data_IF_670588352764
#
_entry.id   IF_670588352764
#
_cell.length_a   1.000
_cell.length_b   1.000
_cell.length_c   1.000
_cell.angle_alpha   90.00
_cell.angle_beta   90.00
_cell.angle_gamma   90.00
#
_symmetry.space_group_name_H-M   'P 1'
#
loop_
_entity.id
_entity.type
_entity.pdbx_description
1 polymer ?
#
# COMPACT_ATOMS: atom_id res chain seq x y z
N UNK A 1 46.53 -28.48 23.46
CA UNK A 1 44.25 -29.02 24.07
C UNK A 1 43.70 -28.60 22.36
N UNK A 2 43.08 -29.75 21.98
CA UNK A 2 42.48 -29.42 20.85
C UNK A 2 40.79 -28.17 21.12
N UNK A 3 41.26 -27.65 20.05
CA UNK A 3 39.87 -26.67 19.98
C UNK A 3 38.40 -27.43 20.64
N UNK A 4 38.15 -28.33 20.16
CA UNK A 4 37.43 -29.07 20.93
C UNK A 4 37.18 -29.26 22.44
N UNK A 5 38.35 -29.49 23.09
CA UNK A 5 38.19 -29.71 24.35
C UNK A 5 38.23 -28.13 25.38
N UNK A 6 38.76 -27.10 24.83
CA UNK A 6 38.53 -25.90 25.22
C UNK A 6 37.02 -25.19 25.30
N UNK A 7 36.68 -25.69 24.37
CA UNK A 7 35.45 -24.83 24.00
C UNK A 7 34.22 -25.74 24.95
N UNK A 8 34.31 -26.91 24.85
CA UNK A 8 33.54 -27.84 26.35
C UNK A 8 33.45 -27.29 27.70
N UNK A 9 34.81 -26.74 27.74
CA UNK A 9 35.37 -26.25 29.00
C UNK A 9 34.38 -24.64 29.60
N UNK A 10 34.17 -24.28 28.74
CA UNK A 10 33.88 -23.02 28.69
C UNK A 10 32.12 -22.89 28.44
N UNK A 11 31.74 -23.52 28.15
CA UNK A 11 29.97 -23.69 27.60
C UNK A 11 29.76 -25.53 27.84
N UNK A 12 29.01 -25.78 29.23
CA UNK A 12 28.54 -26.54 29.57
C UNK A 12 27.10 -26.89 28.38
N UNK A 13 26.73 -26.46 27.70
CA UNK A 13 25.82 -26.77 26.58
C UNK A 13 26.51 -27.57 25.67
N UNK A 14 27.45 -27.46 25.09
CA UNK A 14 28.31 -28.08 23.98
C UNK A 14 28.97 -29.14 24.45
N UNK A 15 28.89 -29.70 25.61
CA UNK A 15 29.09 -31.08 26.01
C UNK A 15 28.41 -31.85 25.75
N UNK A 16 27.14 -31.59 24.72
CA UNK A 16 26.30 -32.93 24.70
C UNK A 16 26.87 -33.25 23.03
N UNK A 17 28.19 -32.50 22.53
CA UNK A 17 28.14 -33.06 20.99
C UNK A 17 29.15 -33.63 20.76
N UNK A 18 29.38 -34.63 20.04
CA UNK A 18 30.95 -35.11 19.69
C UNK A 18 31.45 -34.46 19.02
N UNK A 19 33.35 -34.71 19.67
CA UNK A 19 34.16 -33.63 18.84
C UNK A 19 34.38 -33.00 17.64
N UNK A 20 33.69 -34.45 16.26
CA UNK A 20 33.87 -34.37 15.49
C UNK A 20 33.26 -33.20 14.96
N UNK A 21 31.78 -33.09 15.57
CA UNK A 21 30.97 -31.42 14.50
C UNK A 21 31.43 -30.53 15.56
N UNK A 22 32.25 -30.32 16.70
CA UNK A 22 33.22 -29.02 16.89
C UNK A 22 33.98 -28.68 16.12
N UNK A 23 34.65 -29.29 15.16
CA UNK A 23 36.04 -29.14 14.02
C UNK A 23 35.33 -28.62 13.23
N UNK A 24 34.30 -29.19 12.93
CA UNK A 24 33.65 -28.44 11.53
C UNK A 24 33.11 -26.82 11.62
N UNK A 25 33.62 -26.44 13.02
CA UNK A 25 33.05 -25.12 13.22
C UNK A 25 34.27 -23.83 13.33
N UNK A 26 35.47 -24.59 13.23
CA UNK A 26 36.76 -23.98 13.07
C UNK A 26 37.22 -23.07 11.83
N UNK A 27 36.24 -23.16 10.80
CA UNK A 27 36.04 -21.88 9.71
C UNK A 27 35.52 -20.97 9.84
N UNK A 28 34.62 -21.17 10.51
CA UNK A 28 33.57 -20.08 11.11
C UNK A 28 34.05 -18.78 12.31
N UNK A 29 35.42 -19.52 13.27
CA UNK A 29 36.00 -18.73 13.99
C UNK A 29 36.68 -17.64 13.70
N UNK A 30 37.10 -17.48 12.75
CA UNK A 30 37.74 -16.53 11.44
C UNK A 30 36.82 -15.32 11.34
N UNK A 31 35.96 -15.48 11.39
CA UNK A 31 34.93 -14.45 10.91
C UNK A 31 34.28 -13.81 12.39
N UNK A 32 34.54 -13.80 13.68
CA UNK A 32 34.34 -13.20 14.96
C UNK A 32 35.42 -12.65 15.23
N UNK A 33 35.81 -11.66 15.50
CA UNK A 33 36.62 -10.27 16.15
C UNK A 33 37.15 -10.84 17.48
N UNK A 34 36.12 -11.42 18.15
CA UNK A 34 36.68 -11.64 19.29
C UNK A 34 37.05 -13.26 19.95
N UNK A 35 37.04 -14.36 19.21
CA UNK A 35 37.88 -15.83 18.88
C UNK A 35 39.16 -15.79 18.73
N UNK A 36 39.53 -14.50 17.50
CA UNK A 36 40.75 -14.82 17.18
C UNK A 36 42.06 -14.38 18.16
N UNK A 37 41.55 -13.66 19.44
CA UNK A 37 42.43 -13.33 20.11
C UNK A 37 43.10 -14.23 21.16
N UNK A 38 42.26 -15.38 21.35
CA UNK A 38 42.46 -16.50 22.14
C UNK A 38 42.93 -18.15 21.67
N UNK A 39 43.51 -17.37 20.68
CA UNK A 39 44.05 -19.13 20.18
C UNK A 39 45.03 -19.24 19.18
N UNK A 40 46.21 -18.87 20.09
CA UNK A 40 47.63 -19.26 19.40
C UNK A 40 47.71 -20.15 19.17
N UNK A 41 47.81 -20.92 18.25
CA UNK A 41 48.32 -22.01 18.02
C UNK A 41 49.78 -21.64 16.95
N UNK A 42 50.87 -22.08 18.05
CA UNK A 42 51.94 -22.15 17.77
C UNK A 42 52.88 -23.06 16.55
N UNK A 43 53.13 -22.61 15.08
CA UNK A 43 53.42 -23.45 14.47
C UNK A 43 54.89 -22.62 13.76
N UNK A 44 55.53 -23.85 14.52
CA UNK A 44 57.22 -23.66 14.71
C UNK A 44 57.72 -22.64 12.97
N UNK A 45 58.54 -22.06 13.09
CA UNK A 45 59.47 -21.77 11.90
C UNK A 45 61.23 -21.72 13.00
N UNK A 46 61.69 -22.59 12.26
CA UNK A 46 63.28 -22.57 12.28
C UNK A 46 63.93 -22.04 11.12
N UNK A 47 65.08 -21.66 11.47
CA UNK A 47 65.83 -21.30 10.04
C UNK A 47 66.67 -22.24 9.78
N UNK A 48 67.53 -21.59 8.49
CA UNK A 48 68.56 -21.98 7.89
C UNK A 48 69.79 -22.66 8.02
N UNK A 49 70.01 -23.86 7.33
CA UNK A 49 71.66 -23.59 6.66
C UNK A 49 72.39 -24.33 7.45
N UNK A 50 73.39 -25.20 6.70
CA UNK A 50 74.75 -25.57 6.66
C UNK A 50 75.10 -26.70 8.01
N UNK A 51 75.95 -28.02 7.08
CA UNK A 51 76.78 -28.68 6.89
C UNK A 51 76.56 -29.65 6.34
N UNK A 52 77.14 -30.51 5.58
CA UNK A 52 78.56 -30.59 4.84
C UNK A 52 78.89 -32.12 5.54
N UNK A 53 79.44 -32.44 4.70
CA UNK A 53 80.01 -32.92 3.30
C UNK A 53 81.08 -34.41 3.20
N UNK A 54 81.13 -34.84 2.03
CA UNK A 54 81.83 -36.28 1.57
C UNK A 54 81.35 -36.67 0.46
N UNK A 55 82.69 -36.28 -1.03
CA UNK A 55 83.15 -37.02 -2.01
C UNK A 55 83.55 -35.97 -3.20
N UNK A 56 84.88 -35.20 -3.17
CA UNK A 56 85.69 -34.51 -4.08
C UNK A 56 86.76 -36.16 -4.88
N UNK A 57 87.35 -36.29 -5.54
CA UNK A 57 88.49 -36.91 -5.90
C UNK A 57 88.48 -37.48 -7.50
N UNK A 58 88.02 -36.71 -8.81
CA UNK A 58 88.65 -37.07 -10.24
C UNK A 58 87.66 -36.05 -11.01
N UNK A 59 88.88 -35.92 -11.69
CA UNK A 59 88.39 -35.07 -12.98
C UNK A 59 88.51 -33.52 -13.18
N UNK A 60 89.85 -32.61 -12.82
CA UNK A 60 90.41 -31.77 -13.40
C UNK A 60 91.51 -32.21 -14.51
N UNK A 61 90.64 -32.56 -16.09
CA UNK A 61 91.12 -32.32 -17.46
C UNK A 61 90.51 -32.30 -18.52
N UNK A 62 89.66 -31.59 -18.56
CA UNK A 62 88.69 -31.29 -19.98
C UNK A 62 88.09 -30.45 -20.37
N UNK A 63 88.83 -29.25 -19.93
CA UNK A 63 88.71 -28.01 -20.64
C UNK A 63 88.46 -27.97 -22.21
N UNK A 64 87.32 -27.83 -22.85
CA UNK A 64 87.47 -26.37 -23.71
C UNK A 64 87.29 -27.23 -25.40
N UNK A 65 85.52 -28.02 -25.42
CA UNK A 65 85.28 -27.84 -26.91
C UNK A 65 83.22 -28.13 -26.59
N UNK A 66 82.70 -28.96 -25.58
CA UNK A 66 81.43 -29.12 -25.86
C UNK A 66 80.44 -27.77 -25.43
N UNK A 67 80.56 -26.93 -24.80
CA UNK A 67 79.92 -25.53 -24.00
C UNK A 67 79.04 -25.10 -25.09
N UNK A 68 79.68 -24.55 -26.08
CA UNK A 68 78.87 -23.86 -26.75
C UNK A 68 77.25 -24.42 -27.76
N UNK A 69 77.71 -25.79 -28.31
CA UNK A 69 76.34 -26.49 -28.76
C UNK A 69 75.67 -26.80 -27.90
N UNK A 70 75.64 -26.85 -26.61
CA UNK A 70 74.44 -27.46 -25.46
C UNK A 70 73.56 -25.87 -25.23
N UNK A 71 74.96 -24.66 -24.79
CA UNK A 71 74.06 -23.48 -24.82
C UNK A 71 73.04 -23.03 -25.97
N UNK A 72 73.74 -22.85 -26.89
CA UNK A 72 72.12 -22.81 -28.00
C UNK A 72 71.26 -23.70 -28.29
N UNK A 73 71.42 -25.16 -27.98
CA UNK A 73 70.10 -25.93 -27.92
C UNK A 73 69.71 -25.37 -26.82
N UNK A 74 69.98 -25.22 -25.75
CA UNK A 74 69.13 -24.59 -24.41
C UNK A 74 68.71 -23.44 -24.34
N UNK A 75 69.13 -22.51 -25.19
CA UNK A 75 68.63 -20.91 -25.73
C UNK A 75 67.13 -21.34 -26.60
N UNK A 76 67.27 -22.32 -27.44
CA UNK A 76 66.10 -22.70 -28.55
C UNK A 76 65.02 -23.23 -27.75
N UNK A 77 65.11 -23.99 -26.86
CA UNK A 77 63.98 -24.67 -26.03
C UNK A 77 63.77 -23.74 -25.25
N UNK A 78 65.04 -22.48 -24.41
CA UNK A 78 63.76 -21.83 -23.29
C UNK A 78 63.05 -20.33 -24.73
N UNK A 79 64.03 -20.31 -25.92
CA UNK A 79 62.98 -19.39 -26.41
C UNK A 79 61.74 -20.19 -27.30
N UNK A 80 61.33 -21.30 -27.29
CA UNK A 80 60.05 -22.12 -27.78
C UNK A 80 59.50 -21.94 -26.54
N UNK A 81 59.57 -22.39 -25.19
CA UNK A 81 58.95 -22.29 -23.84
C UNK A 81 58.25 -21.04 -23.64
N UNK A 82 59.11 -19.96 -24.39
CA UNK A 82 58.77 -17.98 -23.60
C UNK A 82 57.57 -18.28 -25.06
N UNK A 83 57.81 -19.04 -26.11
CA UNK A 83 56.69 -18.90 -26.91
C UNK A 83 55.27 -19.27 -26.91
N UNK A 84 55.50 -20.47 -26.06
CA UNK A 84 53.89 -21.29 -25.48
C UNK A 84 53.57 -20.72 -24.69
N UNK A 85 54.35 -20.15 -23.52
CA UNK A 85 53.76 -19.56 -22.28
C UNK A 85 53.05 -18.20 -23.16
N UNK A 86 53.53 -17.32 -23.78
CA UNK A 86 53.17 -16.32 -24.84
C UNK A 86 51.69 -16.72 -25.39
N UNK A 87 51.66 -17.94 -26.20
CA UNK A 87 50.48 -18.49 -26.51
C UNK A 87 49.57 -18.59 -25.75
N UNK A 88 49.03 -19.57 -24.77
CA UNK A 88 48.61 -19.88 -23.42
C UNK A 88 48.38 -18.49 -22.93
N UNK A 89 48.80 -17.65 -22.54
CA UNK A 89 48.36 -16.34 -22.02
C UNK A 89 47.60 -15.39 -23.21
N UNK A 90 48.17 -15.55 -24.22
CA UNK A 90 46.98 -15.27 -25.33
C UNK A 90 45.61 -16.39 -25.12
N UNK A 91 45.29 -17.25 -25.26
CA UNK A 91 44.27 -18.29 -25.13
C UNK A 91 43.67 -18.06 -24.03
N UNK A 92 44.40 -18.15 -22.66
CA UNK A 92 43.45 -17.53 -21.33
C UNK A 92 42.72 -16.03 -21.27
N UNK A 93 43.45 -15.24 -22.36
CA UNK A 93 42.59 -14.29 -22.49
C UNK A 93 41.53 -13.95 -23.11
N UNK A 94 41.62 -14.64 -24.16
CA UNK A 94 40.40 -14.91 -25.34
C UNK A 94 39.29 -15.53 -24.36
N UNK A 95 40.08 -16.57 -23.39
CA UNK A 95 38.22 -17.36 -22.17
C UNK A 95 38.05 -16.54 -21.65
N UNK A 96 38.93 -15.69 -20.96
CA UNK A 96 38.39 -14.56 -20.04
C UNK A 96 37.36 -13.52 -20.79
N UNK A 97 37.82 -13.00 -22.29
CA UNK A 97 36.74 -12.65 -22.92
C UNK A 97 35.08 -12.96 -23.35
N UNK A 98 35.48 -14.28 -23.59
CA UNK A 98 34.39 -15.07 -23.98
C UNK A 98 33.45 -15.18 -22.38
N UNK A 99 34.21 -15.04 -21.56
CA UNK A 99 33.20 -15.53 -20.50
C UNK A 99 32.75 -13.86 -20.00
N UNK A 100 33.16 -13.11 -20.25
CA UNK A 100 32.97 -11.46 -19.25
C UNK A 100 31.71 -11.47 -20.76
N UNK A 101 31.90 -11.31 -21.64
CA UNK A 101 30.94 -11.65 -22.93
C UNK A 101 29.65 -12.10 -22.93
N UNK A 102 29.88 -13.29 -22.22
CA UNK A 102 28.56 -14.51 -21.79
C UNK A 102 28.41 -14.04 -20.94
N UNK A 103 28.57 -13.05 -19.43
CA UNK A 103 28.34 -12.92 -18.46
C UNK A 103 26.97 -11.65 -18.62
N UNK A 104 27.72 -10.75 -19.85
CA UNK A 104 27.11 -9.64 -20.47
C UNK A 104 25.30 -9.83 -21.25
N UNK A 105 25.67 -10.99 -21.49
CA UNK A 105 24.71 -11.61 -22.69
C UNK A 105 23.59 -12.22 -21.67
N UNK A 106 23.88 -12.46 -20.27
CA UNK A 106 23.01 -13.19 -19.82
C UNK A 106 22.32 -11.86 -18.65
N UNK A 107 23.23 -10.99 -18.16
CA UNK A 107 22.53 -9.71 -17.71
C UNK A 107 21.64 -8.80 -18.93
N UNK A 108 21.50 -8.82 -19.46
CA UNK A 108 20.90 -8.22 -21.14
C UNK A 108 19.67 -9.30 -20.79
N UNK A 109 19.81 -10.18 -21.03
CA UNK A 109 18.13 -11.24 -20.96
C UNK A 109 18.02 -11.42 -20.07
N UNK A 110 18.68 -10.78 -18.50
CA UNK A 110 17.34 -11.07 -17.44
C UNK A 110 16.76 -9.29 -17.10
N UNK A 111 17.83 -8.71 -17.82
CA UNK A 111 16.76 -7.28 -17.99
C UNK A 111 15.59 -7.16 -18.84
N UNK A 112 16.15 -7.50 -19.63
CA UNK A 112 15.01 -7.91 -21.21
C UNK A 112 13.47 -8.92 -20.54
N UNK A 113 13.99 -9.20 -19.79
CA UNK A 113 12.67 -10.47 -19.03
C UNK A 113 11.94 -9.73 -17.55
N UNK A 114 12.53 -8.90 -17.04
CA UNK A 114 12.17 -7.95 -16.30
C UNK A 114 11.48 -6.19 -16.72
N UNK A 115 12.11 -5.67 -17.67
CA UNK A 115 11.28 -5.28 -18.04
C UNK A 115 10.24 -5.75 -18.76
N UNK A 116 9.60 -6.76 -19.44
CA UNK A 116 8.85 -7.65 -19.93
C UNK A 116 7.61 -8.05 -18.95
N UNK A 117 8.08 -8.25 -17.65
CA UNK A 117 7.40 -8.74 -16.46
C UNK A 117 6.86 -6.58 -16.32
N UNK A 118 7.39 -6.27 -15.89
CA UNK A 118 7.29 -5.07 -15.55
C UNK A 118 5.84 -4.31 -17.06
N UNK A 119 6.57 -4.52 -18.52
CA UNK A 119 5.34 -3.93 -18.85
C UNK A 119 3.82 -4.82 -19.14
N UNK A 120 4.15 -6.13 -18.69
CA UNK A 120 3.00 -7.07 -18.55
C UNK A 120 2.26 -6.54 -16.89
N UNK A 121 3.12 -5.87 -16.08
CA UNK A 121 2.03 -5.58 -14.68
C UNK A 121 1.36 -4.25 -15.27
N UNK A 122 2.13 -3.46 -15.97
CA UNK A 122 1.62 -2.11 -16.16
C UNK A 122 0.33 -2.04 -17.25
N UNK A 123 0.07 -3.41 -18.04
CA UNK A 123 -1.06 -3.37 -18.57
C UNK A 123 -2.06 -4.12 -17.97
N UNK A 124 -1.77 -5.10 -16.96
CA UNK A 124 -2.74 -5.53 -16.19
C UNK A 124 -3.29 -4.31 -15.17
N UNK A 125 -2.62 -3.58 -14.57
CA UNK A 125 -3.25 -2.41 -13.55
C UNK A 125 -3.75 -1.17 -14.92
N UNK A 126 -3.17 -1.08 -15.96
CA UNK A 126 -4.65 -0.47 -17.16
C UNK A 126 -5.71 -0.82 -17.01
N UNK A 127 -5.92 -1.88 -17.46
CA UNK A 127 -7.09 -2.73 -18.21
C UNK A 127 -7.90 -2.80 -16.16
N UNK A 128 -7.20 -2.77 -15.06
CA UNK A 128 -7.98 -3.08 -13.83
C UNK A 128 -8.50 -1.51 -13.74
N UNK A 129 -7.48 -0.50 -13.84
CA UNK A 129 -8.21 0.72 -14.28
C UNK A 129 -9.00 0.94 -14.70
N UNK A 130 -9.16 0.79 -16.22
CA UNK A 130 -10.28 0.87 -17.46
C UNK A 130 -11.86 0.31 -16.74
N UNK A 131 -11.51 -0.98 -16.55
CA UNK A 131 -12.65 -1.92 -15.96
C UNK A 131 -13.46 -0.98 -14.37
N UNK A 132 -12.83 -0.65 -13.90
CA UNK A 132 -12.90 0.77 -12.19
C UNK A 132 -13.90 1.48 -13.10
N UNK A 133 -13.12 2.36 -13.91
CA UNK A 133 -13.60 3.26 -14.14
C UNK A 133 -14.81 3.02 -14.95
N UNK A 134 -15.25 1.91 -15.78
CA UNK A 134 -16.35 1.48 -16.54
C UNK A 134 -17.17 1.09 -16.03
N UNK A 135 -16.99 0.75 -14.96
CA UNK A 135 -18.29 0.49 -13.48
C UNK A 135 -18.51 1.68 -12.89
N UNK A 136 -18.00 2.65 -12.54
CA UNK A 136 -18.21 3.99 -12.14
C UNK A 136 -19.02 5.07 -12.85
N UNK A 137 -18.88 4.65 -14.49
CA UNK A 137 -19.64 5.66 -15.34
C UNK A 137 -21.10 4.14 -15.77
N UNK A 138 -21.77 3.60 -15.20
CA UNK A 138 -22.62 3.13 -15.61
C UNK A 138 -23.81 4.26 -14.77
N UNK A 139 -25.32 4.28 -16.11
CA UNK A 139 -25.64 5.15 -15.65
C UNK A 139 -26.65 4.28 -14.69
N UNK A 140 -27.00 5.33 -13.68
CA UNK A 140 -28.52 4.54 -13.33
C UNK A 140 -29.68 3.82 -13.94
N UNK A 141 -29.82 2.89 -13.42
CA UNK A 141 -30.92 2.03 -14.34
C UNK A 141 -31.88 2.93 -14.07
N UNK A 142 -32.57 2.76 -15.51
CA UNK A 142 -34.25 3.66 -15.83
C UNK A 142 -34.69 3.29 -14.89
N UNK A 143 -35.34 4.57 -14.11
CA UNK A 143 -36.42 4.62 -13.09
C UNK A 143 -35.73 4.02 -11.76
N UNK A 144 -34.65 4.26 -11.32
CA UNK A 144 -33.85 4.09 -10.19
C UNK A 144 -34.67 5.01 -9.07
N UNK A 145 -34.44 6.12 -8.97
CA UNK A 145 -35.29 6.93 -8.63
C UNK A 145 -36.63 6.74 -7.87
N UNK A 146 -37.59 5.92 -8.82
CA UNK A 146 -38.70 5.56 -8.66
C UNK A 146 -38.91 4.58 -7.63
N UNK A 147 -37.68 3.56 -8.46
CA UNK A 147 -38.05 2.27 -7.70
C UNK A 147 -37.60 2.63 -6.14
N UNK A 148 -36.27 3.00 -5.75
CA UNK A 148 -35.84 3.75 -4.50
C UNK A 148 -37.29 4.03 -3.85
N UNK A 149 -38.05 5.29 -4.24
CA UNK A 149 -38.80 6.16 -3.67
C UNK A 149 -39.94 4.47 -3.79
N UNK A 150 -40.60 3.68 -4.15
CA UNK A 150 -41.55 2.97 -4.14
C UNK A 150 -40.94 1.97 -2.99
N UNK A 151 -39.41 1.25 -2.75
CA UNK A 151 -39.18 0.36 -1.90
C UNK A 151 -39.11 1.25 -0.37
N UNK A 152 -39.14 2.69 -0.24
CA UNK A 152 -39.60 3.45 0.92
C UNK A 152 -40.65 3.39 1.31
N UNK A 153 -41.55 3.54 0.29
CA UNK A 153 -43.06 3.57 0.29
C UNK A 153 -43.39 2.31 1.11
N UNK A 154 -42.99 1.33 0.37
CA UNK A 154 -43.64 -0.18 1.14
C UNK A 154 -42.72 -0.29 2.83
N UNK A 155 -41.62 0.14 2.64
CA UNK A 155 -41.05 0.11 4.12
C UNK A 155 -41.81 0.37 4.76
N UNK A 156 -42.76 2.04 4.53
CA UNK A 156 -43.27 2.24 5.54
C UNK A 156 -45.30 1.84 5.37
N UNK A 157 -45.16 1.33 4.73
CA UNK A 157 -46.94 0.36 4.68
C UNK A 157 -46.42 -1.02 5.41
N UNK A 158 -45.43 -1.49 5.29
CA UNK A 158 -44.95 -2.72 6.12
C UNK A 158 -44.82 -2.08 7.62
N UNK A 159 -44.00 -1.49 8.07
CA UNK A 159 -44.26 -1.03 9.44
C UNK A 159 -45.42 0.04 9.67
N UNK A 160 -46.32 -0.30 9.18
CA UNK A 160 -47.74 0.27 9.36
C UNK A 160 -47.67 1.92 9.73
N UNK A 161 -46.50 2.46 9.47
CA UNK A 161 -46.54 3.93 9.32
C UNK A 161 -46.78 5.25 8.38
N UNK A 162 -47.14 4.30 7.17
CA UNK A 162 -47.82 5.49 6.12
C UNK A 162 -49.16 6.03 6.80
N UNK A 163 -48.71 6.90 6.69
CA UNK A 163 -49.94 8.49 6.85
C UNK A 163 -50.81 8.44 5.89
N UNK A 164 -52.05 8.02 6.27
CA UNK A 164 -53.59 8.79 5.48
C UNK A 164 -54.27 9.57 6.11
N UNK A 165 -54.38 10.74 5.08
CA UNK A 165 -54.58 11.83 6.03
C UNK A 165 -56.02 12.25 5.78
N UNK A 166 -57.03 12.62 6.99
CA UNK A 166 -58.19 12.95 6.66
C UNK A 166 -58.67 14.36 5.98
N UNK A 167 -59.72 14.57 5.29
CA UNK A 167 -59.84 15.98 4.45
C UNK A 167 -60.63 16.26 4.86
N UNK A 168 -60.60 17.47 6.46
CA UNK A 168 -61.50 18.43 6.96
C UNK A 168 -61.98 19.67 6.63
N UNK A 169 -62.94 20.06 6.87
CA UNK A 169 -63.37 21.75 6.59
C UNK A 169 -63.46 22.00 7.60
N UNK A 170 -63.03 23.21 8.85
CA UNK A 170 -63.42 23.58 9.39
C UNK A 170 -65.06 24.64 9.70
N UNK A 171 -65.73 24.64 10.89
CA UNK A 171 -67.36 25.80 10.24
C UNK A 171 -66.48 26.84 11.66
N UNK A 172 -66.54 27.66 11.10
CA UNK A 172 -66.44 29.28 11.50
C UNK A 172 -67.97 29.58 12.31
N UNK A 173 -67.32 29.48 13.60
CA UNK A 173 -68.52 29.86 14.49
C UNK A 173 -68.83 28.76 15.05
N UNK A 174 -68.08 27.07 14.82
CA UNK A 174 -68.45 26.17 15.82
C UNK A 174 -67.14 25.58 15.96
N UNK A 175 -66.26 26.13 16.87
CA UNK A 175 -64.94 25.77 16.78
C UNK A 175 -64.10 24.49 16.53
N UNK A 176 -64.53 23.30 17.37
CA UNK A 176 -65.07 22.35 17.69
C UNK A 176 -65.46 21.42 16.46
N UNK A 177 -66.14 21.84 15.33
CA UNK A 177 -66.65 21.02 14.34
C UNK A 177 -66.27 21.15 12.92
N UNK A 178 -66.16 20.20 12.47
CA UNK A 178 -65.73 20.16 11.23
C UNK A 178 -66.51 19.00 10.21
N UNK A 179 -66.57 19.34 8.95
CA UNK A 179 -66.66 18.53 7.55
C UNK A 179 -65.91 17.34 7.38
N UNK A 180 -65.99 16.31 7.64
CA UNK A 180 -65.27 15.21 6.75
C UNK A 180 -65.53 15.16 5.74
N UNK A 181 -64.84 15.28 4.91
CA UNK A 181 -65.43 14.28 3.24
C UNK A 181 -64.60 12.86 3.18
N UNK A 182 -66.15 12.42 3.00
CA UNK A 182 -66.22 10.89 2.86
C UNK A 182 -66.55 10.61 1.55
N UNK A 183 -66.61 9.09 0.91
CA UNK A 183 -67.08 8.55 -0.08
C UNK A 183 -68.71 8.80 -0.95
N UNK A 184 -69.40 9.13 0.14
CA UNK A 184 -70.62 9.07 0.17
C UNK A 184 -70.81 10.77 0.33
N UNK A 185 -70.38 11.53 0.53
CA UNK A 185 -70.55 12.83 1.06
C UNK A 185 -69.44 13.57 2.08
N UNK A 186 -69.81 14.73 2.87
CA UNK A 186 -69.55 15.65 4.17
C UNK A 186 -70.21 14.81 5.07
N UNK A 187 -70.02 14.21 6.49
CA UNK A 187 -70.33 14.41 7.33
C UNK A 187 -69.53 15.03 8.36
N UNK A 188 -70.44 15.58 9.09
CA UNK A 188 -70.07 16.49 10.61
C UNK A 188 -68.92 15.44 11.51
N UNK A 189 -68.09 16.22 12.12
CA UNK A 189 -67.37 15.53 13.01
C UNK A 189 -66.71 16.46 13.90
N UNK A 190 -66.69 16.30 15.25
CA UNK A 190 -66.18 16.80 16.39
C UNK A 190 -64.44 16.46 16.57
N UNK A 191 -63.66 17.57 16.64
CA UNK A 191 -62.35 17.81 16.54
C UNK A 191 -62.12 17.82 18.15
N UNK A 192 -61.11 16.62 17.99
CA UNK A 192 -60.60 15.97 19.49
C UNK A 192 -58.64 16.47 19.52
N UNK A 193 -58.00 16.53 18.24
CA UNK A 193 -56.96 16.88 18.21
C UNK A 193 -56.08 18.30 17.73
N UNK A 194 -57.42 19.04 17.67
CA UNK A 194 -57.18 20.66 16.90
C UNK A 194 -55.92 21.03 18.16
N UNK A 195 -55.22 21.91 17.27
CA UNK A 195 -54.15 22.52 18.53
C UNK A 195 -54.77 24.13 18.93
N UNK A 196 -55.97 24.61 18.10
CA UNK A 196 -56.71 25.54 18.16
C UNK A 196 -57.34 25.53 19.17
N UNK A 197 -56.32 25.17 20.44
CA UNK A 197 -56.85 25.64 22.04
C UNK A 197 -58.03 25.99 21.93
N UNK A 198 -58.03 27.63 22.14
CA UNK A 198 -59.13 28.68 22.63
C UNK A 198 -60.18 28.97 21.40
N UNK A 199 -59.98 28.09 19.83
CA UNK A 199 -60.87 28.72 18.83
C UNK A 199 -60.50 30.14 18.44
N UNK A 200 -59.65 30.77 18.89
CA UNK A 200 -58.94 31.83 18.49
C UNK A 200 -58.69 32.23 16.50
N UNK A 201 -58.71 30.96 15.94
CA UNK A 201 -58.77 30.93 14.40
C UNK A 201 -59.86 31.41 13.75
N UNK A 202 -60.92 31.42 15.09
CA UNK A 202 -62.90 31.58 14.25
C UNK A 202 -62.40 33.03 14.82
N UNK A 203 -61.99 33.81 15.81
CA UNK A 203 -62.60 34.70 17.06
C UNK A 203 -62.44 35.98 15.55
N UNK A 204 -63.36 36.72 15.94
CA UNK A 204 -64.13 37.79 14.91
C UNK A 204 -63.00 38.42 14.79
N UNK A 205 -62.47 39.02 15.61
CA UNK A 205 -61.45 40.38 15.99
C UNK A 205 -60.06 40.10 15.27
N UNK A 206 -60.00 38.58 14.97
CA UNK A 206 -58.60 38.30 14.38
C UNK A 206 -58.82 38.13 12.81
N UNK A 207 -60.43 37.34 12.65
CA UNK A 207 -60.48 37.25 11.06
C UNK A 207 -60.78 38.83 10.57
N UNK A 208 -60.90 39.64 11.10
CA UNK A 208 -61.21 41.14 10.95
C UNK A 208 -60.10 41.54 10.62
N UNK A 209 -59.26 41.41 11.37
CA UNK A 209 -58.06 42.05 11.38
C UNK A 209 -57.16 41.45 10.03
N UNK A 210 -57.36 40.42 10.22
CA UNK A 210 -56.66 39.66 8.65
C UNK A 210 -57.48 39.91 7.41
N UNK A 211 -58.67 40.16 7.31
CA UNK A 211 -59.00 40.36 6.21
C UNK A 211 -58.55 41.80 6.01
N UNK A 212 -58.56 42.80 6.43
CA UNK A 212 -58.54 44.28 6.63
C UNK A 212 -56.67 44.27 6.30
N UNK A 213 -56.21 43.39 6.91
CA UNK A 213 -54.50 43.34 5.87
C UNK A 213 -54.16 43.17 4.69
N UNK A 214 -55.26 41.85 4.52
CA UNK A 214 -55.34 41.52 2.98
C UNK A 214 -56.01 42.55 2.26
N UNK A 215 -57.00 43.02 2.61
CA UNK A 215 -57.12 44.64 1.65
C UNK A 215 -56.59 45.31 1.21
N UNK A 216 -55.88 45.68 2.50
CA UNK A 216 -54.84 46.98 2.57
C UNK A 216 -53.41 46.55 1.41
N UNK A 217 -53.08 45.43 2.00
CA UNK A 217 -51.60 45.00 1.77
C UNK A 217 -51.72 43.24 0.82
N UNK A 218 -52.22 42.90 0.34
CA UNK A 218 -52.81 42.06 -0.76
C UNK A 218 -52.02 40.83 0.31
N UNK A 219 -52.06 39.34 -0.20
CA UNK A 219 -51.79 37.95 0.42
C UNK A 219 -50.71 37.85 0.80
N UNK A 220 -49.28 38.60 0.62
CA UNK A 220 -48.23 38.03 1.15
C UNK A 220 -47.38 39.49 1.18
N UNK A 221 -46.14 39.24 1.90
CA UNK A 221 -44.83 39.93 2.11
C UNK A 221 -44.26 40.14 1.00
N UNK A 222 -44.31 39.49 -0.45
CA UNK A 222 -43.29 39.54 -1.46
C UNK A 222 -41.86 39.54 -1.19
N UNK A 223 -41.46 39.57 -0.28
CA UNK A 223 -40.08 38.98 -0.02
C UNK A 223 -39.54 38.97 0.86
N UNK A 224 -38.29 38.91 1.36
CA UNK A 224 -37.49 38.26 2.63
C UNK A 224 -37.62 39.77 3.75
N UNK A 225 -37.13 39.51 4.92
CA UNK A 225 -37.13 40.37 6.05
C UNK A 225 -36.01 41.81 5.27
N UNK A 226 -34.62 41.23 4.62
CA UNK A 226 -33.96 41.82 4.15
C UNK A 226 -34.45 42.86 2.65
N UNK A 227 -35.54 42.20 2.03
CA UNK A 227 -35.36 42.29 0.69
C UNK A 227 -37.25 42.78 0.22
N UNK A 228 -37.63 43.70 0.44
CA UNK A 228 -39.32 43.89 -0.08
C UNK A 228 -39.99 43.38 0.94
N UNK A 229 -39.96 42.16 2.14
CA UNK A 229 -40.82 41.90 2.71
C UNK A 229 -40.70 42.16 4.15
N UNK A 230 -40.64 43.40 4.94
CA UNK A 230 -40.67 44.30 6.56
C UNK A 230 -41.52 44.84 5.74
N UNK A 231 -42.79 44.75 6.49
CA UNK A 231 -43.79 45.53 6.87
C UNK A 231 -44.26 46.38 8.10
N UNK A 232 -45.18 46.82 8.37
CA UNK A 232 -45.76 47.25 9.47
C UNK A 232 -46.33 46.19 9.93
N UNK A 233 -47.11 45.36 9.53
CA UNK A 233 -47.64 44.46 10.28
C UNK A 233 -46.84 43.47 11.15
N UNK A 234 -45.25 43.42 10.46
CA UNK A 234 -44.30 42.40 11.14
C UNK A 234 -43.84 43.48 12.51
N UNK A 235 -43.58 44.74 12.00
CA UNK A 235 -42.97 45.70 13.38
C UNK A 235 -44.06 45.42 14.74
N UNK A 236 -45.09 46.02 14.02
CA UNK A 236 -46.60 45.77 15.42
C UNK A 236 -46.41 44.48 15.76
N UNK A 237 -46.41 43.28 15.45
CA UNK A 237 -46.23 42.12 15.88
C UNK A 237 -45.10 41.56 16.65
N UNK A 238 -44.28 42.52 16.33
CA UNK A 238 -42.60 41.91 17.56
C UNK A 238 -42.62 42.64 18.40
N UNK A 239 -43.04 43.71 18.29
CA UNK A 239 -43.35 45.05 19.21
C UNK A 239 -44.48 44.27 20.49
N UNK A 240 -45.35 44.15 19.97
CA UNK A 240 -46.39 43.60 20.96
C UNK A 240 -45.85 41.91 21.51
N UNK A 241 -45.07 41.06 20.95
CA UNK A 241 -44.45 39.90 21.62
C UNK A 241 -43.39 40.42 22.44
N UNK A 242 -42.69 41.82 22.03
CA UNK A 242 -42.13 41.92 23.29
C UNK A 242 -42.08 42.43 24.59
N UNK A 243 -43.58 43.16 24.30
CA UNK A 243 -44.20 43.81 25.39
C UNK A 243 -44.96 42.78 26.57
#
# INVERSE_FOLDING_TARGET
MSFAAHLQRRCPFLARHQAAALESLLPFTLLCPVASKTLNFSVHKSHNAAAAAAAAAAAAAAAAAEPALAAAHKQQLQHEQLQLEKKLQQQQRQLQQLQQQQLQLQLQQQKLQQHKQQLQQQQLQQQQQQQQQQQQQQPLPEGFYNSAADAKLAELHTEGRYRVFAHLRRQVGAPQKALLRGPSGDTEVTLWCSNDYLGMSQHPRVIKAAQEALASSGAGSGGTRNISGSNVYHQALEKEIAD
#
